data_IF_299278380265
#
_entry.id   IF_299278380265
#
_cell.length_a   1.000
_cell.length_b   1.000
_cell.length_c   1.000
_cell.angle_alpha   90.00
_cell.angle_beta   90.00
_cell.angle_gamma   90.00
#
_symmetry.space_group_name_H-M   'P 1'
#
loop_
_entity.id
_entity.type
_entity.pdbx_description
1 polymer ?
#
# COMPACT_ATOMS: atom_id res chain seq x y z
N UNK A 1 -8.53 10.87 7.02
CA UNK A 1 -6.88 10.57 7.68
C UNK A 1 -5.94 10.74 7.34
N UNK A 2 -4.82 11.03 7.74
CA UNK A 2 -3.72 11.56 7.12
C UNK A 2 -3.13 9.88 7.18
N UNK A 3 -2.14 9.76 5.71
CA UNK A 3 -1.23 8.97 5.18
C UNK A 3 -0.13 9.03 5.78
N UNK A 4 0.53 7.78 5.88
CA UNK A 4 2.27 7.81 6.39
C UNK A 4 2.81 8.11 4.56
N UNK A 5 3.33 7.56 3.87
CA UNK A 5 3.85 7.03 2.65
C UNK A 5 3.16 7.24 1.69
N UNK A 6 3.71 8.11 0.12
CA UNK A 6 3.27 7.90 -0.91
C UNK A 6 4.29 7.84 -1.58
N UNK A 7 4.34 6.72 -2.49
CA UNK A 7 5.35 6.44 -3.92
C UNK A 7 4.93 6.86 -4.70
N UNK A 8 5.49 6.94 -5.65
CA UNK A 8 5.44 8.22 -7.01
C UNK A 8 6.37 7.48 -7.74
N UNK A 9 6.30 6.62 -8.73
CA UNK A 9 7.01 6.28 -10.27
C UNK A 9 6.80 7.12 -11.15
N UNK A 10 7.39 7.57 -11.52
CA UNK A 10 7.09 8.55 -12.41
C UNK A 10 8.17 8.87 -13.40
N UNK A 11 8.60 9.16 -14.98
CA UNK A 11 10.00 9.80 -15.26
C UNK A 11 10.61 10.70 -15.29
N UNK A 12 9.39 11.96 -14.71
CA UNK A 12 9.85 13.17 -13.69
C UNK A 12 9.51 12.88 -12.38
N UNK A 13 10.94 13.89 -12.05
CA UNK A 13 10.77 14.09 -10.27
C UNK A 13 10.75 15.64 -10.38
N UNK A 14 9.92 16.07 -8.99
CA UNK A 14 9.14 16.93 -8.55
C UNK A 14 10.45 17.12 -7.81
N UNK A 15 10.63 18.44 -7.73
CA UNK A 15 11.19 19.50 -6.58
C UNK A 15 10.68 19.20 -5.01
N UNK A 16 11.54 19.26 -4.65
CA UNK A 16 11.21 19.30 -3.07
C UNK A 16 9.76 20.26 -2.30
N UNK A 17 10.34 21.40 -3.04
CA UNK A 17 8.73 22.21 -2.99
C UNK A 17 7.21 21.89 -3.78
N UNK A 18 7.38 21.26 -4.42
CA UNK A 18 6.41 20.53 -4.89
C UNK A 18 5.62 19.08 -4.05
N UNK A 19 6.69 18.25 -3.63
CA UNK A 19 6.61 17.44 -2.79
C UNK A 19 5.80 18.03 -1.19
N UNK A 20 6.40 19.17 -0.93
CA UNK A 20 5.75 19.17 0.36
C UNK A 20 4.39 19.84 -0.21
N UNK A 21 4.14 20.68 -0.74
CA UNK A 21 2.61 20.69 -1.34
C UNK A 21 1.81 19.70 -1.46
N UNK A 22 2.32 19.17 -1.97
CA UNK A 22 1.47 17.44 -2.01
C UNK A 22 1.10 16.83 -0.88
N UNK A 23 2.08 16.80 0.27
CA UNK A 23 2.23 16.15 1.40
C UNK A 23 0.94 16.69 2.02
N UNK A 24 1.17 18.67 2.14
CA UNK A 24 0.07 19.46 2.30
C UNK A 24 -1.55 18.82 2.12
N UNK A 25 -1.30 19.09 0.82
CA UNK A 25 -2.50 19.16 0.26
C UNK A 25 -3.83 17.58 0.11
N UNK A 26 -2.72 16.74 -0.06
CA UNK A 26 -3.35 15.33 0.57
C UNK A 26 -2.97 14.82 1.39
N UNK A 27 -2.66 15.43 3.10
CA UNK A 27 -2.37 14.65 4.19
C UNK A 27 -1.72 13.62 4.42
N UNK A 28 0.15 13.58 3.71
CA UNK A 28 0.18 12.82 3.40
C UNK A 28 2.05 13.10 3.88
N UNK A 29 2.27 12.26 4.85
CA UNK A 29 3.60 12.89 5.69
C UNK A 29 4.96 12.69 5.12
N UNK A 30 4.92 11.77 3.49
CA UNK A 30 6.39 11.99 3.32
C UNK A 30 5.99 11.29 1.66
N UNK A 31 6.36 12.14 0.20
CA UNK A 31 6.06 11.55 -0.98
C UNK A 31 7.31 10.86 -0.91
N UNK A 32 8.07 9.53 -1.90
CA UNK A 32 8.79 8.92 -2.28
C UNK A 32 8.81 8.71 -3.41
N UNK A 33 9.62 9.76 -4.50
CA UNK A 33 9.71 9.24 -5.68
C UNK A 33 10.78 7.63 -5.78
N UNK A 34 9.97 6.70 -6.72
CA UNK A 34 10.78 5.43 -6.77
C UNK A 34 10.80 5.09 -8.33
N UNK A 35 11.82 4.71 -8.77
CA UNK A 35 12.14 3.90 -10.44
C UNK A 35 11.23 2.56 -10.51
N UNK A 36 11.17 1.60 -9.31
CA UNK A 36 10.41 0.71 -9.34
C UNK A 36 9.59 0.41 -8.57
N UNK A 37 7.86 -0.05 -8.60
CA UNK A 37 6.86 -0.35 -7.73
C UNK A 37 7.12 -1.89 -7.51
N UNK A 38 8.16 -2.44 -8.00
CA UNK A 38 7.89 -4.43 -7.46
C UNK A 38 7.70 -4.15 -6.18
N UNK A 39 8.59 -3.55 -5.25
CA UNK A 39 8.28 -4.10 -3.81
C UNK A 39 6.71 -3.82 -3.52
N UNK A 40 5.62 -3.20 -3.23
CA UNK A 40 4.26 -3.04 -3.64
C UNK A 40 3.48 -3.96 -4.66
N UNK A 41 4.12 -5.09 -4.88
CA UNK A 41 3.33 -6.24 -6.26
C UNK A 41 4.04 -7.26 -5.84
N UNK A 42 3.11 -8.46 -5.04
CA UNK A 42 2.97 -9.74 -4.58
C UNK A 42 2.76 -10.52 -5.88
N UNK A 43 3.57 -11.40 -6.72
CA UNK A 43 3.22 -12.56 -7.80
C UNK A 43 2.40 -13.75 -7.12
N UNK A 44 1.29 -14.31 -8.12
CA UNK A 44 1.47 -15.69 -7.44
C UNK A 44 1.43 -16.38 -8.93
N UNK A 45 1.82 -18.23 -8.80
CA UNK A 45 2.23 -18.45 -10.11
C UNK A 45 1.16 -20.10 -10.04
N UNK A 46 0.62 -20.49 -10.85
CA UNK A 46 -0.53 -21.57 -11.06
C UNK A 46 -0.07 -22.13 -12.29
N UNK A 47 -0.03 -23.72 -12.15
CA UNK A 47 0.46 -24.04 -13.27
C UNK A 47 -0.80 -24.03 -14.49
N UNK A 48 -0.08 -23.54 -15.91
CA UNK A 48 -0.90 -23.95 -17.04
C UNK A 48 -1.15 -25.30 -17.27
N UNK A 49 -2.63 -25.82 -17.34
CA UNK A 49 -2.72 -27.28 -17.36
C UNK A 49 -2.77 -27.51 -18.65
N UNK A 50 -2.63 -26.61 -19.97
CA UNK A 50 -2.31 -27.55 -21.41
C UNK A 50 -1.13 -27.81 -21.72
N UNK A 51 -0.13 -26.89 -21.11
CA UNK A 51 1.68 -27.37 -21.16
C UNK A 51 1.89 -28.22 -20.43
N UNK A 52 1.16 -27.62 -19.32
CA UNK A 52 2.23 -28.74 -17.67
C UNK A 52 1.81 -30.16 -18.08
N UNK A 53 0.22 -30.23 -18.01
CA UNK A 53 -0.15 -31.61 -18.12
C UNK A 53 0.37 -32.98 -19.18
N UNK A 54 0.51 -32.67 -20.10
CA UNK A 54 1.36 -32.97 -20.87
C UNK A 54 3.23 -33.51 -20.66
N UNK A 55 3.51 -32.66 -20.20
CA UNK A 55 4.87 -32.89 -19.72
C UNK A 55 4.79 -33.53 -18.53
N UNK A 56 4.47 -32.97 -17.01
CA UNK A 56 4.45 -33.07 -16.05
C UNK A 56 3.00 -33.97 -15.25
N UNK A 57 2.45 -34.56 -16.01
CA UNK A 57 1.01 -34.57 -15.71
C UNK A 57 0.74 -35.38 -13.97
N UNK A 58 1.51 -35.82 -13.85
CA UNK A 58 1.58 -36.99 -12.16
C UNK A 58 2.07 -36.53 -11.21
N UNK A 59 2.75 -34.98 -11.67
CA UNK A 59 3.75 -34.54 -10.85
C UNK A 59 2.62 -32.95 -10.93
N UNK A 60 1.18 -32.86 -11.13
CA UNK A 60 0.89 -31.56 -11.23
C UNK A 60 0.34 -30.85 -10.25
N UNK A 61 -0.03 -31.98 -9.17
CA UNK A 61 -0.36 -31.23 -8.02
C UNK A 61 0.70 -30.98 -7.01
N UNK A 62 1.84 -31.85 -6.98
CA UNK A 62 3.03 -31.00 -6.62
C UNK A 62 3.61 -30.01 -6.96
N UNK A 63 3.29 -29.98 -8.51
CA UNK A 63 3.86 -29.15 -8.98
C UNK A 63 2.96 -27.78 -8.67
N UNK A 64 1.40 -27.21 -8.29
CA UNK A 64 0.58 -26.73 -8.17
C UNK A 64 0.63 -26.41 -6.25
N UNK A 65 1.36 -27.47 -5.70
CA UNK A 65 1.07 -26.84 -4.23
C UNK A 65 2.63 -26.47 -4.07
N UNK A 66 3.58 -26.91 -5.04
CA UNK A 66 4.67 -25.75 -4.54
C UNK A 66 5.03 -24.37 -5.39
N UNK A 67 4.44 -24.44 -6.39
CA UNK A 67 3.85 -22.60 -6.87
C UNK A 67 3.20 -21.59 -6.00
N UNK A 68 2.31 -22.36 -4.66
CA UNK A 68 1.38 -21.97 -3.98
C UNK A 68 2.22 -21.48 -3.31
N UNK A 69 3.30 -22.23 -2.60
CA UNK A 69 4.18 -21.90 -0.96
C UNK A 69 5.29 -21.12 -2.19
N UNK A 70 5.56 -20.84 -3.04
CA UNK A 70 6.55 -20.30 -3.37
C UNK A 70 6.94 -18.15 -2.74
N UNK A 71 7.92 -18.20 -2.66
CA UNK A 71 7.90 -16.15 -2.85
C UNK A 71 7.92 -16.06 -4.35
N UNK A 72 6.59 -15.40 -4.68
CA UNK A 72 6.43 -15.29 -5.70
C UNK A 72 7.07 -14.11 -6.38
N UNK A 73 8.13 -12.99 -5.58
CA UNK A 73 8.83 -12.30 -6.03
C UNK A 73 10.00 -12.74 -6.63
N UNK A 74 10.43 -13.18 -5.44
CA UNK A 74 11.73 -14.35 -6.35
C UNK A 74 11.66 -14.76 -7.18
N UNK A 75 10.34 -15.73 -7.50
CA UNK A 75 10.30 -16.75 -8.54
C UNK A 75 10.27 -15.59 -10.02
N UNK A 76 9.75 -14.99 -9.95
CA UNK A 76 9.85 -13.56 -10.58
C UNK A 76 10.49 -13.34 -11.44
N UNK A 77 11.19 -12.38 -10.04
CA UNK A 77 12.60 -12.62 -10.42
C UNK A 77 13.43 -13.38 -11.21
N UNK A 78 13.71 -14.56 -10.75
CA UNK A 78 14.28 -16.01 -11.68
C UNK A 78 13.83 -15.81 -13.14
N UNK A 79 11.79 -16.10 -12.93
CA UNK A 79 11.99 -16.37 -14.28
C UNK A 79 12.18 -15.05 -14.89
N UNK A 80 12.13 -13.71 -14.65
CA UNK A 80 12.32 -12.52 -15.95
C UNK A 80 14.34 -12.84 -16.02
N UNK A 81 14.88 -13.38 -15.26
CA UNK A 81 16.56 -12.90 -15.56
C UNK A 81 17.27 -14.72 -16.56
N UNK A 82 16.05 -15.44 -16.23
CA UNK A 82 16.51 -17.14 -17.34
C UNK A 82 15.54 -17.24 -18.05
N UNK A 83 14.31 -17.07 -17.90
CA UNK A 83 13.40 -17.02 -19.00
C UNK A 83 12.80 -18.62 -18.50
N UNK A 84 13.17 -19.01 -17.17
CA UNK A 84 12.32 -20.38 -16.77
C UNK A 84 12.60 -20.47 -15.12
N UNK A 85 11.78 -21.12 -14.69
CA UNK A 85 11.59 -21.22 -13.00
C UNK A 85 12.12 -22.98 -12.67
N UNK A 86 12.70 -23.17 -11.77
CA UNK A 86 13.26 -24.66 -11.67
C UNK A 86 12.79 -24.67 -10.31
N UNK A 87 12.18 -26.10 -10.59
CA UNK A 87 11.64 -26.58 -8.91
C UNK A 87 12.01 -28.18 -8.85
N UNK A 88 12.20 -28.18 -7.45
CA UNK A 88 12.91 -29.44 -7.13
C UNK A 88 11.28 -30.11 -6.37
N UNK A 89 10.92 -31.22 -6.87
CA UNK A 89 9.72 -32.37 -6.47
C UNK A 89 10.36 -33.46 -6.37
N UNK A 90 10.42 -34.12 -5.27
CA UNK A 90 10.93 -35.56 -5.30
C UNK A 90 12.06 -35.97 -5.56
N UNK A 91 13.03 -34.77 -5.92
CA UNK A 91 14.35 -35.29 -6.09
C UNK A 91 14.48 -34.75 -8.02
N UNK A 92 13.06 -34.67 -8.24
CA UNK A 92 13.36 -34.42 -10.11
C UNK A 92 13.31 -32.58 -10.30
N UNK A 93 14.06 -32.54 -10.89
CA UNK A 93 14.29 -30.90 -11.23
C UNK A 93 13.36 -31.16 -12.13
N UNK A 94 12.19 -29.99 -12.11
CA UNK A 94 10.91 -29.44 -13.28
C UNK A 94 11.53 -27.69 -13.54
N UNK A 95 11.42 -28.19 -15.02
CA UNK A 95 11.39 -26.65 -15.59
C UNK A 95 10.65 -26.46 -16.49
N UNK A 96 9.89 -25.01 -15.99
CA UNK A 96 8.67 -24.38 -15.89
C UNK A 96 9.04 -23.30 -17.04
N UNK A 97 9.06 -23.05 -18.45
CA UNK A 97 8.63 -21.50 -19.19
C UNK A 97 7.53 -20.88 -18.62
N UNK A 98 7.56 -19.35 -19.18
CA UNK A 98 6.85 -18.59 -19.00
C UNK A 98 5.37 -19.05 -19.59
N UNK A 99 5.47 -19.83 -20.37
CA UNK A 99 4.38 -20.54 -21.32
C UNK A 99 3.55 -21.45 -20.41
N UNK A 100 4.15 -22.23 -19.69
CA UNK A 100 3.83 -23.38 -18.28
C UNK A 100 3.04 -22.54 -17.08
N UNK A 101 3.22 -21.52 -17.19
CA UNK A 101 2.57 -20.45 -15.82
C UNK A 101 1.68 -19.44 -16.25
N UNK A 102 0.43 -19.71 -15.58
CA UNK A 102 -0.37 -18.54 -15.28
C UNK A 102 -0.10 -17.65 -14.04
N UNK A 103 0.05 -16.44 -14.20
CA UNK A 103 0.67 -15.54 -13.41
C UNK A 103 0.16 -14.61 -13.18
N UNK A 104 -0.29 -14.76 -11.79
CA UNK A 104 -1.70 -13.35 -11.18
C UNK A 104 -0.78 -12.27 -10.65
N UNK A 105 -1.17 -10.88 -10.69
CA UNK A 105 -0.29 -9.98 -10.00
C UNK A 105 -1.52 -9.47 -9.01
N UNK A 106 -0.93 -9.26 -7.81
CA UNK A 106 -2.11 -8.26 -6.95
C UNK A 106 -1.11 -7.78 -6.16
N UNK A 107 -1.53 -6.42 -5.48
CA UNK A 107 -1.27 -5.20 -4.69
C UNK A 107 -0.68 -6.16 -3.37
N UNK A 108 0.19 -5.75 -2.58
CA UNK A 108 0.59 -6.00 -1.11
C UNK A 108 -0.64 -5.51 -0.18
N UNK A 109 -1.10 -6.61 0.65
CA UNK A 109 -1.54 -6.25 1.94
C UNK A 109 -0.78 -4.45 2.60
N UNK A 110 -1.64 -3.72 2.59
CA UNK A 110 -1.60 -2.90 3.15
C UNK A 110 -0.82 -1.57 2.34
N UNK A 111 -1.31 -1.62 0.97
CA UNK A 111 -0.84 -0.80 0.28
C UNK A 111 -2.02 -1.15 -1.35
N UNK A 112 -1.98 0.35 -1.47
CA UNK A 112 -3.12 0.47 -2.74
C UNK A 112 -2.33 1.07 -3.62
N UNK A 113 -2.95 1.08 -5.03
CA UNK A 113 -2.32 1.78 -6.12
C UNK A 113 -3.19 2.20 -7.31
N UNK A 114 -2.35 3.52 -7.98
CA UNK A 114 -3.50 3.95 -9.40
C UNK A 114 -2.38 3.89 -10.05
N UNK A 115 -2.48 3.37 -11.55
CA UNK A 115 -1.90 3.93 -12.24
C UNK A 115 -2.71 4.87 -13.68
N UNK A 116 -1.90 5.65 -14.27
CA UNK A 116 -2.10 6.02 -15.37
C UNK A 116 -1.00 5.74 -16.43
N UNK A 117 -1.04 6.18 -18.08
CA UNK A 117 0.14 5.15 -18.69
C UNK A 117 1.73 6.29 -18.73
N UNK A 118 1.57 7.07 -17.23
CA UNK A 118 2.95 7.79 -17.43
C UNK A 118 3.74 7.92 -15.48
N UNK A 119 2.37 7.68 -14.77
CA UNK A 119 2.21 7.94 -13.41
C UNK A 119 1.99 6.82 -12.71
N UNK A 120 2.60 6.41 -11.72
CA UNK A 120 2.13 4.83 -11.11
C UNK A 120 2.13 5.63 -9.90
N UNK A 121 0.92 5.70 -8.58
CA UNK A 121 1.04 5.78 -7.55
C UNK A 121 0.81 5.12 -6.28
N UNK A 122 1.42 4.71 -5.37
CA UNK A 122 1.05 3.72 -4.04
C UNK A 122 1.13 4.29 -2.71
N UNK A 123 0.12 4.26 -2.22
CA UNK A 123 -0.70 4.56 -0.64
C UNK A 123 -0.21 3.64 -0.28
N UNK A 124 0.61 3.84 1.24
CA UNK A 124 1.23 3.14 2.28
C UNK A 124 -0.12 3.48 3.27
N UNK A 125 -1.01 2.30 3.04
CA UNK A 125 -2.23 2.58 3.82
C UNK A 125 -2.20 1.83 5.64
N UNK A 126 -0.95 1.52 5.74
CA UNK A 126 -1.10 0.69 7.27
C UNK A 126 -1.14 2.30 8.54
N UNK A 127 -1.72 2.01 9.33
CA UNK A 127 -1.86 3.19 10.04
C UNK A 127 -1.36 3.04 11.73
N UNK A 128 0.07 4.07 11.82
CA UNK A 128 0.94 3.83 12.96
C UNK A 128 -0.40 4.83 14.06
N UNK A 129 0.31 4.11 15.22
CA UNK A 129 -0.95 4.90 16.56
C UNK A 129 -0.65 6.30 16.23
N UNK A 130 0.19 6.98 16.24
CA UNK A 130 0.34 8.66 15.51
C UNK A 130 -0.05 8.84 14.67
N UNK A 131 -0.18 8.13 13.58
CA UNK A 131 -1.31 8.59 12.46
C UNK A 131 -2.71 8.75 12.92
N UNK A 132 -3.18 7.37 13.47
CA UNK A 132 -4.54 7.40 14.44
C UNK A 132 -5.17 8.66 14.82
N UNK A 133 -3.86 8.74 15.85
CA UNK A 133 -4.22 9.48 16.70
C UNK A 133 -4.35 11.37 16.24
N UNK A 134 -3.75 11.61 15.16
CA UNK A 134 -3.46 13.03 14.54
C UNK A 134 -4.66 12.98 13.45
N UNK A 135 -5.33 11.87 13.15
CA UNK A 135 -6.66 11.47 12.64
C UNK A 135 -7.53 12.32 13.40
N UNK A 136 -7.34 11.62 14.78
CA UNK A 136 -8.51 12.00 15.81
C UNK A 136 -8.75 13.78 16.20
N UNK A 137 -7.62 14.57 16.15
CA UNK A 137 -7.11 15.46 16.29
C UNK A 137 -7.81 16.18 15.03
N UNK A 138 -7.39 16.11 14.48
CA UNK A 138 -8.33 16.54 12.93
C UNK A 138 -9.79 16.53 12.99
N UNK A 139 -10.17 15.35 12.98
CA UNK A 139 -11.58 15.01 13.31
C UNK A 139 -12.65 15.76 14.33
N UNK A 140 -11.71 16.10 15.21
CA UNK A 140 -11.92 17.02 16.99
C UNK A 140 -11.76 18.28 16.03
N UNK A 141 -10.87 19.33 15.52
CA UNK A 141 -11.24 20.35 15.47
C UNK A 141 -12.05 20.44 14.25
N UNK A 142 -12.26 19.67 13.05
CA UNK A 142 -13.49 19.77 11.88
C UNK A 142 -14.81 20.07 12.18
N UNK A 143 -15.32 19.13 13.39
CA UNK A 143 -16.46 19.00 14.29
C UNK A 143 -16.84 20.19 15.00
N UNK A 144 -15.30 20.57 15.76
CA UNK A 144 -15.42 22.20 16.41
C UNK A 144 -15.16 23.20 15.78
N UNK A 145 -14.89 22.95 14.54
CA UNK A 145 -15.15 24.39 13.64
C UNK A 145 -16.68 24.30 12.65
N UNK A 146 -16.82 23.46 13.08
CA UNK A 146 -18.71 23.13 12.04
C UNK A 146 -19.78 23.61 13.73
N UNK A 147 -19.49 23.43 14.60
CA UNK A 147 -20.29 23.38 15.42
C UNK A 147 -20.15 25.09 16.21
N UNK A 148 -18.78 25.70 15.60
CA UNK A 148 -18.60 27.58 15.70
C UNK A 148 -19.66 27.84 14.77
N UNK A 149 -19.61 27.23 13.47
CA UNK A 149 -20.21 28.14 11.89
C UNK A 149 -21.66 27.88 11.86
N UNK A 150 -21.75 26.52 13.08
CA UNK A 150 -23.62 26.72 13.18
C UNK A 150 -24.61 27.66 14.06
N UNK A 151 -23.23 27.74 15.20
CA UNK A 151 -23.36 28.79 16.45
C UNK A 151 -23.86 30.31 15.99
N UNK A 152 -22.89 30.55 14.85
CA UNK A 152 -22.99 31.93 13.56
C UNK A 152 -21.76 32.69 14.62
N UNK A 153 -20.71 31.85 15.24
CA UNK A 153 -19.54 32.33 15.65
C UNK A 153 -18.58 32.91 14.39
N UNK A 154 -18.11 34.35 14.87
CA UNK A 154 -17.04 34.69 13.58
C UNK A 154 -15.67 34.61 13.75
N UNK A 155 -14.85 33.94 12.88
CA UNK A 155 -13.68 33.61 12.83
C UNK A 155 -12.53 34.20 14.01
N UNK A 156 -13.11 35.00 14.34
CA UNK A 156 -12.14 35.59 15.73
C UNK A 156 -12.69 35.54 17.20
N UNK A 157 -13.38 35.17 16.98
CA UNK A 157 -14.14 34.89 18.53
C UNK A 157 -13.97 34.13 19.13
N UNK A 158 -13.64 33.78 20.28
CA UNK A 158 -13.05 33.00 21.29
C UNK A 158 -13.95 31.85 21.58
N UNK A 159 -14.03 30.55 22.01
CA UNK A 159 -14.54 30.00 22.21
C UNK A 159 -13.72 29.03 23.53
N UNK A 160 -14.52 28.36 24.60
CA UNK A 160 -13.99 27.18 25.02
C UNK A 160 -14.92 25.83 25.08
N UNK A 161 -13.84 24.97 24.74
CA UNK A 161 -14.21 23.66 23.90
C UNK A 161 -14.46 22.92 25.74
N UNK A 162 -15.52 22.22 26.06
CA UNK A 162 -15.64 21.06 27.21
C UNK A 162 -15.84 19.81 26.58
N UNK A 163 -14.89 18.91 27.34
CA UNK A 163 -15.68 17.58 26.95
C UNK A 163 -15.67 16.54 27.87
N UNK A 164 -17.22 15.61 27.87
CA UNK A 164 -17.36 15.04 28.98
C UNK A 164 -17.62 13.83 28.43
N UNK A 165 -17.86 12.33 30.02
CA UNK A 165 -18.12 11.30 29.17
C UNK A 165 -17.38 10.89 28.19
N UNK A 166 -15.81 10.84 27.74
CA UNK A 166 -15.33 10.72 26.72
C UNK A 166 -13.98 10.41 27.27
N UNK A 167 -13.18 9.93 27.96
CA UNK A 167 -11.36 9.82 28.00
C UNK A 167 -10.57 10.23 26.78
N UNK A 168 -10.99 9.35 25.64
CA UNK A 168 -9.96 9.70 24.27
C UNK A 168 -9.72 11.15 23.97
N UNK A 169 -10.91 11.86 23.68
CA UNK A 169 -11.21 13.42 23.52
C UNK A 169 -10.94 13.70 24.62
N UNK A 170 -10.61 14.13 25.91
CA UNK A 170 -9.98 14.47 27.51
C UNK A 170 -8.28 14.44 27.04
N UNK A 171 -7.80 13.25 26.63
CA UNK A 171 -6.36 12.20 26.45
C UNK A 171 -6.03 13.59 25.36
N UNK A 172 -6.91 13.80 24.18
CA UNK A 172 -6.51 14.05 23.09
C UNK A 172 -6.24 15.55 23.12
N UNK A 173 -7.04 16.29 24.02
CA UNK A 173 -6.90 17.66 24.17
C UNK A 173 -5.93 17.92 25.19
N UNK A 174 -5.65 17.33 26.18
CA UNK A 174 -4.62 16.92 26.41
C UNK A 174 -3.25 17.39 26.56
N UNK A 175 -3.12 16.45 25.24
CA UNK A 175 -1.75 16.42 24.39
C UNK A 175 -1.58 17.42 22.94
N UNK A 176 -2.64 17.69 22.66
CA UNK A 176 -2.87 18.77 21.47
C UNK A 176 -3.60 20.12 21.90
N UNK A 177 -3.89 20.43 23.13
CA UNK A 177 -4.94 21.57 23.42
C UNK A 177 -4.13 22.97 22.78
N UNK A 178 -3.25 23.28 22.91
CA UNK A 178 -2.11 24.23 22.20
C UNK A 178 -2.26 24.20 20.86
N UNK A 179 -2.89 22.99 19.85
CA UNK A 179 -2.53 23.49 18.36
C UNK A 179 -4.50 23.75 17.88
#
# INVERSE_FOLDING_TARGET
QPIGTMYVKSEFQLSEFYKEIIEDELNVKEVVFKDDIADFISYSFKPQMRTVGPKYGKLLNKIKTVLSELDGNKAMAELKSTGELKLDIDGQEIVLLEEDLLIDMAQMEGYVSESDHTITVVLDTNLTPELIEEGFVRELVSKIQTMRKEAGFEVMDKIRVYAKDNDKIVDIMKNHGDE
#
